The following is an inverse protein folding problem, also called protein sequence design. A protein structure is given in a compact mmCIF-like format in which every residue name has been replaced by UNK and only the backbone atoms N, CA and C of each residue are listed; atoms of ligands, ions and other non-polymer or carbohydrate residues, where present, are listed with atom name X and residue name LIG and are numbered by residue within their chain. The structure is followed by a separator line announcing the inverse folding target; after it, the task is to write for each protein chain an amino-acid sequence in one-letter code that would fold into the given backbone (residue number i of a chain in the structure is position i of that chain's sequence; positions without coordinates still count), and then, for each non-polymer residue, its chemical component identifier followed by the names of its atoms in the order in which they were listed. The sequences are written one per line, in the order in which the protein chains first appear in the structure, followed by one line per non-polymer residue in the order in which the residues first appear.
data_IF_309597047613
#
_entry.id   IF_309597047613
#
_cell.length_a   1.000
_cell.length_b   1.000
_cell.length_c   1.000
_cell.angle_alpha   90.00
_cell.angle_beta   90.00
_cell.angle_gamma   90.00
#
_symmetry.space_group_name_H-M   'P 1'
#
loop_
_entity.id
_entity.type
_entity.pdbx_description
1 polymer ?
#
# COMPACT_ATOMS: atom_id res chain seq x y z
N UNK A 1 -8.85 -22.71 1.80
CA UNK A 1 -9.01 -21.64 1.25
C UNK A 1 -10.18 -22.20 0.56
N UNK A 2 -11.13 -21.57 0.99
CA UNK A 2 -12.44 -22.31 0.20
C UNK A 2 -12.41 -22.10 -1.24
N UNK A 3 -12.33 -23.02 -1.72
CA UNK A 3 -12.61 -22.90 -3.55
C UNK A 3 -13.94 -23.50 -4.66
N UNK A 4 -14.79 -23.52 -3.49
CA UNK A 4 -16.24 -23.24 -3.74
C UNK A 4 -16.36 -22.39 -4.62
N UNK A 5 -17.01 -22.65 -6.41
CA UNK A 5 -17.57 -21.16 -6.85
C UNK A 5 -18.93 -21.25 -6.68
N UNK A 6 -20.16 -22.12 -6.29
CA UNK A 6 -21.08 -21.42 -5.80
C UNK A 6 -21.25 -20.61 -4.40
N UNK A 7 -20.14 -20.74 -3.27
CA UNK A 7 -19.93 -20.25 -2.17
C UNK A 7 -19.12 -19.25 -2.61
N UNK A 8 -18.74 -18.45 -3.49
CA UNK A 8 -18.30 -17.37 -3.87
C UNK A 8 -19.38 -16.55 -4.73
N UNK A 9 -20.09 -17.20 -5.45
CA UNK A 9 -21.95 -16.36 -6.65
C UNK A 9 -22.26 -15.93 -4.94
N UNK A 10 -22.23 -17.09 -3.91
CA UNK A 10 -23.50 -16.58 -2.79
C UNK A 10 -22.98 -15.30 -2.27
N UNK A 11 -21.64 -15.19 -2.14
CA UNK A 11 -20.95 -13.46 -1.36
C UNK A 11 -21.36 -12.58 -2.11
N UNK A 12 -21.87 -12.85 -4.10
CA UNK A 12 -21.60 -11.64 -4.61
C UNK A 12 -20.56 -11.44 -5.30
N UNK A 13 -18.83 -12.20 -4.86
CA UNK A 13 -18.25 -12.01 -5.53
C UNK A 13 -17.95 -12.30 -7.52
N UNK A 14 -17.84 -11.22 -8.19
CA UNK A 14 -18.31 -11.17 -9.68
C UNK A 14 -16.97 -12.63 -9.55
N UNK A 15 -16.81 -13.05 -11.10
CA UNK A 15 -16.30 -13.74 -11.38
C UNK A 15 -15.76 -12.91 -13.01
N UNK A 16 -16.21 -11.68 -12.89
CA UNK A 16 -15.84 -10.93 -13.89
C UNK A 16 -14.80 -10.72 -13.45
N UNK A 17 -13.19 -9.99 -13.84
CA UNK A 17 -12.34 -8.97 -13.38
C UNK A 17 -12.54 -7.50 -13.28
N UNK A 18 -13.73 -7.56 -11.78
CA UNK A 18 -14.07 -5.68 -12.06
C UNK A 18 -12.68 -5.08 -11.46
N UNK A 19 -11.85 -5.51 -12.01
CA UNK A 19 -10.28 -4.97 -11.21
C UNK A 19 -10.43 -3.33 -11.91
N UNK A 20 -10.16 -2.25 -11.23
CA UNK A 20 -10.28 -0.72 -11.52
C UNK A 20 -8.80 -1.11 -12.66
N UNK A 21 -9.55 -0.15 -13.82
CA UNK A 21 -8.29 -0.18 -15.02
C UNK A 21 -7.71 1.07 -14.74
N UNK A 22 -6.46 0.88 -13.75
CA UNK A 22 -5.96 1.95 -13.48
C UNK A 22 -5.00 3.09 -14.80
N UNK A 23 -5.00 2.47 -16.18
CA UNK A 23 -4.51 2.92 -16.54
C UNK A 23 -5.36 3.98 -17.23
N UNK A 24 -6.96 4.06 -17.03
CA UNK A 24 -7.58 4.81 -17.79
C UNK A 24 -8.27 6.48 -16.82
N UNK A 25 -7.99 6.02 -15.93
CA UNK A 25 -7.98 6.99 -14.72
C UNK A 25 -7.73 8.36 -15.33
N UNK A 26 -8.72 9.10 -16.05
CA UNK A 26 -8.24 10.71 -16.16
C UNK A 26 -7.14 11.03 -15.90
N UNK A 27 -6.02 11.61 -16.31
CA UNK A 27 -4.84 12.23 -16.30
C UNK A 27 -5.11 14.06 -15.84
N UNK A 28 -6.24 14.12 -15.59
CA UNK A 28 -6.40 15.60 -14.84
C UNK A 28 -6.98 15.49 -13.47
N UNK A 29 -7.16 14.46 -12.79
CA UNK A 29 -7.87 14.25 -11.44
C UNK A 29 -6.75 14.50 -10.22
N UNK A 30 -7.06 15.91 -9.71
CA UNK A 30 -6.32 16.12 -8.81
C UNK A 30 -6.24 16.19 -7.19
N UNK A 31 -6.35 15.26 -6.24
CA UNK A 31 -7.19 15.64 -4.91
C UNK A 31 -6.13 16.90 -3.74
N UNK A 32 -6.50 17.64 -3.84
CA UNK A 32 -5.89 18.60 -3.03
C UNK A 32 -5.77 18.58 -1.34
N UNK A 33 -6.24 17.98 -0.83
CA UNK A 33 -6.77 18.10 0.26
C UNK A 33 -6.44 16.55 1.29
N UNK A 34 -5.19 15.55 0.56
CA UNK A 34 -4.90 14.48 0.73
C UNK A 34 -3.38 14.48 0.68
N UNK A 35 -3.18 14.92 2.32
CA UNK A 35 -1.74 15.28 2.71
C UNK A 35 -1.24 13.52 3.65
N UNK A 36 -1.68 13.04 4.14
CA UNK A 36 -1.29 11.30 4.10
C UNK A 36 -2.16 10.22 3.78
N UNK A 37 -1.12 9.85 3.03
CA UNK A 37 -1.80 8.19 3.00
C UNK A 37 -1.04 7.31 3.93
N UNK A 38 -1.86 6.14 4.19
CA UNK A 38 -1.71 4.91 5.12
C UNK A 38 -2.09 3.32 4.48
N UNK A 39 -1.41 2.61 4.36
CA UNK A 39 -1.47 1.53 4.22
C UNK A 39 -1.11 -0.09 4.63
N UNK A 40 -1.69 -0.85 5.08
CA UNK A 40 -2.16 -2.08 6.27
C UNK A 40 -2.02 -2.70 5.41
N UNK A 41 -0.74 -4.13 5.77
CA UNK A 41 -0.88 -4.96 4.76
C UNK A 41 -0.12 -4.98 3.15
N UNK A 42 0.54 -3.98 3.22
CA UNK A 42 1.72 -3.75 2.42
C UNK A 42 2.21 -4.60 2.35
N UNK A 43 2.53 -5.28 0.64
CA UNK A 43 3.36 -6.53 -0.01
C UNK A 43 4.06 -5.44 -0.93
N UNK A 44 5.68 -6.00 -1.53
CA UNK A 44 6.06 -5.37 -2.09
C UNK A 44 6.10 -5.94 -3.41
N UNK A 45 4.64 -6.27 -4.23
CA UNK A 45 4.28 -6.55 -5.29
C UNK A 45 3.75 -5.29 -6.46
N UNK A 46 3.89 -5.35 -7.81
CA UNK A 46 3.95 -4.30 -8.32
C UNK A 46 2.51 -3.69 -8.53
N UNK A 47 1.00 -4.27 -8.16
CA UNK A 47 -0.06 -3.92 -7.90
C UNK A 47 -0.45 -3.30 -6.48
N UNK A 48 0.62 -2.83 -5.47
CA UNK A 48 0.79 -1.82 -4.58
C UNK A 48 1.95 -0.77 -4.77
N UNK A 49 2.36 -1.40 -5.73
CA UNK A 49 3.60 -0.07 -5.90
C UNK A 49 2.82 1.13 -7.11
N UNK A 50 2.11 0.44 -7.90
CA UNK A 50 1.70 0.72 -9.04
C UNK A 50 0.12 1.89 -8.33
N UNK A 51 -0.52 1.26 -7.20
CA UNK A 51 -1.36 1.73 -6.50
C UNK A 51 -1.01 3.47 -5.32
N UNK A 52 0.33 2.68 -4.89
CA UNK A 52 0.68 4.12 -4.24
C UNK A 52 1.47 5.39 -5.61
N UNK A 53 1.98 4.96 -6.71
CA UNK A 53 2.66 5.80 -7.31
C UNK A 53 1.10 6.87 -8.09
N UNK A 54 -0.29 5.34 -8.28
CA UNK A 54 -1.08 6.49 -8.50
C UNK A 54 -1.75 7.60 -7.97
N UNK A 55 -1.59 7.44 -6.50
CA UNK A 55 -1.72 8.04 -5.67
C UNK A 55 -1.11 9.40 -5.23
N UNK A 56 0.22 9.34 -5.27
CA UNK A 56 0.86 10.20 -5.61
C UNK A 56 0.93 10.89 -6.83
N UNK A 57 0.69 10.47 -8.28
CA UNK A 57 0.38 11.20 -9.09
C UNK A 57 -1.22 12.72 -9.02
N UNK A 58 -2.17 11.27 -8.30
CA UNK A 58 -3.62 12.31 -7.95
C UNK A 58 -3.41 13.05 -7.05
N UNK A 59 -2.63 13.09 -6.05
CA UNK A 59 -3.06 13.94 -4.66
C UNK A 59 -1.62 14.66 -4.46
N UNK A 60 -1.77 15.88 -5.61
CA UNK A 60 -0.78 17.04 -5.32
C UNK A 60 -0.18 17.57 -4.26
N UNK A 61 -0.91 17.43 -3.09
CA UNK A 61 -0.71 17.90 -1.85
C UNK A 61 -0.25 16.65 -0.87
N UNK A 62 0.07 15.35 -1.31
CA UNK A 62 0.61 14.79 -0.34
C UNK A 62 2.24 14.75 -0.01
N UNK A 63 2.36 14.65 0.88
CA UNK A 63 3.73 14.45 1.72
C UNK A 63 3.74 13.26 2.56
N UNK A 64 3.39 12.66 2.96
CA UNK A 64 3.48 11.68 3.34
C UNK A 64 3.08 10.02 3.34
N UNK A 65 3.88 9.22 2.92
CA UNK A 65 3.23 7.58 2.72
C UNK A 65 3.21 6.70 3.86
N UNK A 66 3.04 6.07 4.87
CA UNK A 66 2.76 4.74 5.46
C UNK A 66 2.49 3.55 4.94
N UNK A 67 3.81 2.95 4.65
CA UNK A 67 3.60 1.63 4.27
C UNK A 67 4.01 0.57 5.04
N UNK A 68 2.60 -0.07 6.28
CA UNK A 68 3.11 -0.82 7.07
C UNK A 68 2.86 -2.52 6.56
N UNK A 69 3.39 -3.13 7.43
CA UNK A 69 3.39 -4.79 6.79
C UNK A 69 1.79 -5.25 7.19
N UNK A 70 1.55 -4.76 8.47
CA UNK A 70 0.58 -5.61 8.76
C UNK A 70 0.06 -4.45 9.62
N UNK A 71 -1.39 -4.95 10.17
CA UNK A 71 -1.80 -3.93 11.59
C UNK A 71 -2.05 -5.37 12.93
N UNK A 72 -1.13 -4.80 13.93
CA UNK A 72 -1.27 -5.58 15.37
C UNK A 72 -1.72 -4.78 16.60
N UNK A 73 -2.82 -5.33 16.99
CA UNK A 73 -3.55 -4.66 18.18
C UNK A 73 -2.45 -4.26 19.34
N UNK A 74 -2.71 -3.68 20.18
CA UNK A 74 -1.86 -3.20 21.18
C UNK A 74 -1.74 -4.19 22.33
N UNK A 75 -2.17 -5.09 22.25
CA UNK A 75 -2.14 -6.22 23.03
C UNK A 75 -1.71 -7.35 22.45
N UNK A 76 -1.66 -7.78 21.34
CA UNK A 76 -0.89 -8.51 20.49
C UNK A 76 0.59 -8.43 20.25
N UNK A 77 1.11 -6.86 20.27
CA UNK A 77 2.37 -6.26 20.08
C UNK A 77 3.63 -7.28 20.05
N UNK A 78 3.30 -7.86 21.41
CA UNK A 78 4.67 -8.57 22.14
C UNK A 78 4.04 -10.03 22.04
N UNK A 79 3.42 -10.86 20.96
CA UNK A 79 3.40 -11.74 20.44
C UNK A 79 3.77 -11.55 19.23
N UNK A 80 3.86 -10.33 18.69
CA UNK A 80 4.82 -10.59 17.29
C UNK A 80 6.15 -11.22 16.84
N UNK A 81 6.64 -11.89 16.48
CA UNK A 81 8.29 -12.34 16.04
C UNK A 81 9.02 -11.31 15.58
N UNK A 82 9.73 -11.17 16.35
CA UNK A 82 10.88 -9.76 15.93
C UNK A 82 11.02 -9.56 14.26
N UNK A 83 11.17 -11.01 13.63
CA UNK A 83 11.64 -11.15 12.25
C UNK A 83 10.42 -9.89 11.48
N UNK A 84 9.34 -10.11 11.40
CA UNK A 84 7.97 -9.67 11.29
C UNK A 84 7.65 -8.15 11.65
N UNK A 85 8.02 -7.50 12.79
CA UNK A 85 8.10 -6.48 12.91
C UNK A 85 8.91 -5.00 12.09
N UNK A 86 9.68 -5.71 11.54
CA UNK A 86 10.55 -4.72 10.57
C UNK A 86 10.92 -5.69 8.91
N UNK A 87 9.74 -6.05 8.46
CA UNK A 87 10.00 -7.16 7.44
C UNK A 87 10.88 -6.48 6.55
N UNK A 88 11.49 -5.41 6.02
CA UNK A 88 12.00 -5.16 5.10
C UNK A 88 13.53 -4.83 5.09
N UNK A 89 14.36 -5.11 5.02
CA UNK A 89 15.66 -4.62 5.32
C UNK A 89 15.84 -3.40 4.45
N UNK A 90 16.87 -2.89 4.75
CA UNK A 90 17.41 -1.03 4.29
C UNK A 90 17.01 -1.25 3.37
N UNK A 91 18.09 -2.44 2.63
CA UNK A 91 18.35 -2.11 0.91
C UNK A 91 16.99 -2.29 0.42
N UNK A 92 15.70 -3.28 1.05
CA UNK A 92 14.67 -3.29 0.10
C UNK A 92 14.12 -2.20 0.40
N UNK A 93 14.00 -1.76 1.32
CA UNK A 93 13.11 -0.18 1.96
C UNK A 93 13.58 0.95 0.84
N UNK A 94 15.19 1.13 0.45
CA UNK A 94 15.32 1.79 -0.50
C UNK A 94 15.09 1.99 -2.40
N UNK A 95 15.02 0.76 -2.54
CA UNK A 95 15.01 0.05 -3.80
C UNK A 95 13.25 0.13 -4.15
N UNK A 96 12.20 0.13 -2.73
CA UNK A 96 10.93 0.45 -2.53
C UNK A 96 10.26 1.71 -3.25
N UNK A 97 11.77 2.81 -2.35
CA UNK A 97 10.93 3.92 -2.34
C UNK A 97 11.40 4.82 -3.80
N UNK A 98 12.78 3.95 -4.53
CA UNK A 98 13.29 4.55 -5.64
C UNK A 98 11.90 4.28 -7.13
N UNK A 99 11.71 2.84 -6.94
CA UNK A 99 10.29 2.30 -7.95
C UNK A 99 9.32 3.49 -7.37
N UNK A 100 8.28 3.75 -6.41
CA UNK A 100 7.64 4.28 -6.75
C UNK A 100 7.39 5.59 -6.73
N UNK A 101 8.51 6.48 -6.52
CA UNK A 101 9.01 7.80 -6.82
C UNK A 101 9.59 7.81 -8.28
N UNK A 102 9.81 6.94 -8.71
CA UNK A 102 10.54 7.04 -10.38
C UNK A 102 9.55 7.92 -11.69
N UNK A 103 10.04 8.66 -11.92
CA UNK A 103 9.22 9.40 -12.82
C UNK A 103 8.29 10.45 -12.10
N UNK A 104 7.80 10.58 -11.07
CA UNK A 104 7.23 11.32 -10.32
C UNK A 104 8.32 12.78 -9.61
N UNK A 105 7.66 13.74 -10.10
CA UNK A 105 8.68 15.41 -9.84
C UNK A 105 7.98 15.86 -8.03
N UNK A 106 7.39 14.22 -7.03
CA UNK A 106 7.04 14.37 -5.91
C UNK A 106 7.69 14.71 -4.70
N UNK A 107 7.73 15.26 -3.57
CA UNK A 107 8.28 15.53 -2.79
C UNK A 107 8.18 14.38 -1.62
N UNK A 108 7.19 13.45 -1.82
CA UNK A 108 6.67 12.51 -1.00
C UNK A 108 7.99 11.86 -0.06
N UNK A 109 7.63 12.09 1.49
CA UNK A 109 8.30 11.09 2.19
C UNK A 109 7.88 9.48 2.23
N UNK A 110 8.45 8.65 1.77
CA UNK A 110 7.76 7.24 2.38
C UNK A 110 8.45 6.69 3.80
N UNK A 111 7.75 6.38 4.28
CA UNK A 111 7.96 5.69 5.47
C UNK A 111 7.10 4.38 5.61
N UNK A 112 8.35 3.27 6.33
CA UNK A 112 8.31 1.86 6.57
C UNK A 112 8.01 1.86 8.11
N UNK A 113 7.40 1.89 9.05
CA UNK A 113 7.15 1.80 10.57
C UNK A 113 7.64 0.55 10.70
N UNK A 114 8.12 0.60 12.04
CA UNK A 114 8.40 -1.23 12.22
C UNK A 114 7.39 -0.95 13.70
N UNK A 115 6.76 -2.51 13.61
CA UNK A 115 6.42 -2.26 14.99
C UNK A 115 7.33 -2.35 16.75
N UNK A 116 8.44 -1.88 16.42
CA UNK A 116 9.31 -1.53 17.60
C UNK A 116 8.43 -0.55 18.44
N UNK A 117 8.47 -0.84 19.59
CA UNK A 117 7.43 0.20 20.63
C UNK A 117 9.22 1.60 20.78
N UNK A 118 8.34 2.88 20.95
CA UNK A 118 9.41 3.94 21.64
C UNK A 118 9.44 3.26 23.23
#
# INVERSE_FOLDING_TARGET
MMMDEEVRAQYAYGTEKKGVDWEGATSDFKHHKLAVLKIFGFRPEDKFLMYVKSVIKAAVNLQDVFLFNKLVCEMCKHDVPRASRSPWPKRQRFSLRDRITSGTNSFVVIHFPSLSSN
#
